data_IF_224499639713
#
_entry.id   IF_224499639713
#
_cell.length_a   1.000
_cell.length_b   1.000
_cell.length_c   1.000
_cell.angle_alpha   90.00
_cell.angle_beta   90.00
_cell.angle_gamma   90.00
#
_symmetry.space_group_name_H-M   'P 1'
#
loop_
_entity.id
_entity.type
_entity.pdbx_description
1 polymer ?
#
# COMPACT_ATOMS: atom_id res chain seq x y z
N UNK A 1 3.47 -21.56 -10.90
CA UNK A 1 4.80 -21.25 -11.73
C UNK A 1 4.99 -21.47 -12.85
N UNK A 2 5.96 -21.10 -13.51
CA UNK A 2 5.80 -21.61 -14.83
C UNK A 2 6.20 -23.55 -15.09
N UNK A 3 5.21 -23.93 -15.59
CA UNK A 3 5.24 -25.35 -15.95
C UNK A 3 4.35 -26.07 -14.47
N UNK A 4 3.45 -25.66 -14.40
CA UNK A 4 2.43 -26.49 -13.70
C UNK A 4 2.19 -26.43 -12.43
N UNK A 5 1.29 -27.18 -11.57
CA UNK A 5 1.10 -27.04 -10.19
C UNK A 5 2.16 -27.68 -9.60
N UNK A 6 2.72 -26.98 -8.34
CA UNK A 6 3.50 -27.62 -7.15
C UNK A 6 2.75 -29.37 -6.33
N UNK A 7 4.30 -30.05 -6.75
CA UNK A 7 3.94 -31.21 -5.98
C UNK A 7 5.65 -31.36 -5.47
N UNK A 8 5.58 -31.96 -4.46
CA UNK A 8 6.50 -32.44 -3.87
C UNK A 8 7.04 -34.13 -4.85
N UNK A 9 6.02 -34.93 -4.75
CA UNK A 9 6.26 -36.19 -5.45
C UNK A 9 7.15 -35.72 -7.08
N UNK A 10 7.07 -34.67 -7.61
CA UNK A 10 7.46 -34.61 -8.79
C UNK A 10 8.87 -33.42 -8.40
N UNK A 11 9.20 -33.24 -7.43
CA UNK A 11 10.14 -32.58 -6.87
C UNK A 11 10.23 -31.01 -7.60
N UNK A 12 8.42 -30.66 -7.92
CA UNK A 12 8.34 -29.39 -8.19
C UNK A 12 8.15 -28.53 -6.69
N UNK A 13 9.22 -27.99 -5.78
CA UNK A 13 8.82 -27.09 -4.97
C UNK A 13 9.16 -25.59 -4.94
N UNK A 14 9.13 -25.01 -4.26
CA UNK A 14 9.31 -23.44 -4.28
C UNK A 14 9.73 -23.29 -2.59
N UNK A 15 10.73 -23.18 -2.16
CA UNK A 15 10.52 -23.00 -0.73
C UNK A 15 9.89 -21.25 -0.85
N UNK A 16 10.07 -21.19 0.53
CA UNK A 16 9.29 -19.70 0.71
C UNK A 16 10.50 -18.77 1.49
N UNK A 17 11.55 -19.44 1.53
CA UNK A 17 12.78 -18.85 1.79
C UNK A 17 13.21 -18.31 0.56
N UNK A 18 13.63 -18.94 -0.49
CA UNK A 18 14.14 -18.41 -1.98
C UNK A 18 13.07 -17.40 -2.53
N UNK A 19 11.85 -17.76 -2.31
CA UNK A 19 11.35 -16.68 -2.47
C UNK A 19 11.11 -15.62 -1.91
N UNK A 20 11.73 -15.52 -0.77
CA UNK A 20 11.76 -14.11 0.07
C UNK A 20 13.07 -13.20 -0.57
N UNK A 21 14.03 -14.38 -0.47
CA UNK A 21 15.52 -13.94 -1.29
C UNK A 21 15.68 -13.03 -2.27
N UNK A 22 14.44 -13.79 -3.11
CA UNK A 22 14.50 -13.59 -4.58
C UNK A 22 13.38 -11.89 -4.37
N UNK A 23 12.51 -12.00 -3.70
CA UNK A 23 12.05 -10.56 -3.49
C UNK A 23 12.56 -9.70 -3.04
N UNK A 24 13.56 -10.14 -1.93
CA UNK A 24 14.35 -9.08 -1.72
C UNK A 24 15.53 -8.26 -2.72
N UNK A 25 15.93 -9.46 -3.67
CA UNK A 25 17.19 -9.16 -4.60
C UNK A 25 16.20 -7.99 -5.39
N UNK A 26 15.00 -8.36 -6.02
CA UNK A 26 14.62 -7.51 -7.28
C UNK A 26 14.17 -6.60 -6.51
N UNK A 27 13.32 -6.17 -5.58
CA UNK A 27 13.37 -4.94 -4.24
C UNK A 27 14.12 -3.96 -4.64
N UNK A 28 15.42 -5.09 -4.06
CA UNK A 28 16.68 -3.94 -3.94
C UNK A 28 17.36 -2.93 -5.85
N UNK A 29 17.22 -4.08 -6.61
CA UNK A 29 17.25 -3.60 -7.69
C UNK A 29 16.19 -2.58 -8.00
N UNK A 30 15.08 -2.80 -7.68
CA UNK A 30 13.72 -1.54 -8.43
C UNK A 30 14.44 -0.25 -7.61
N UNK A 31 14.65 -0.37 -6.36
CA UNK A 31 15.33 0.72 -5.54
C UNK A 31 16.11 1.50 -5.83
N UNK A 32 17.38 0.67 -6.25
CA UNK A 32 18.56 1.47 -6.57
C UNK A 32 18.29 2.32 -8.32
N UNK A 33 17.23 1.61 -8.51
CA UNK A 33 16.83 2.34 -10.11
C UNK A 33 16.32 4.15 -10.11
N UNK A 34 15.50 3.93 -9.07
CA UNK A 34 14.60 4.60 -8.28
C UNK A 34 15.23 5.91 -7.77
N UNK A 35 15.61 5.38 -6.65
CA UNK A 35 16.35 6.42 -5.28
C UNK A 35 17.85 5.87 -5.16
N UNK A 36 18.82 6.55 -5.93
CA UNK A 36 20.37 6.53 -6.11
C UNK A 36 20.78 6.79 -4.59
N UNK A 37 20.42 8.07 -3.84
CA UNK A 37 20.28 8.30 -2.47
C UNK A 37 20.23 7.42 -1.45
N UNK A 38 19.47 6.37 -1.90
CA UNK A 38 19.90 5.41 -0.85
C UNK A 38 20.33 4.34 -1.15
N UNK A 39 21.70 4.33 0.31
CA UNK A 39 22.29 2.87 -0.09
C UNK A 39 22.88 2.05 1.28
N UNK A 40 23.98 1.25 1.23
CA UNK A 40 24.13 0.67 2.49
C UNK A 40 23.45 -0.01 3.43
N UNK A 41 22.85 -0.09 4.29
CA UNK A 41 21.86 -0.35 5.48
C UNK A 41 20.43 -0.22 5.12
N UNK A 42 20.50 0.96 4.74
CA UNK A 42 19.26 1.77 5.11
C UNK A 42 18.82 0.95 3.28
N UNK A 43 19.50 0.76 2.21
CA UNK A 43 19.17 0.26 1.41
C UNK A 43 18.63 -1.63 1.50
N UNK A 44 19.33 -2.06 1.98
CA UNK A 44 19.00 -3.46 2.42
C UNK A 44 17.79 -3.52 3.10
N UNK A 45 17.52 -2.89 4.15
CA UNK A 45 16.27 -3.08 5.27
C UNK A 45 15.21 -2.64 4.41
N UNK A 46 14.96 -1.28 3.12
CA UNK A 46 14.25 -1.08 2.64
C UNK A 46 13.59 -1.91 1.41
N UNK A 47 14.74 -2.89 1.28
CA UNK A 47 14.57 -4.20 0.62
C UNK A 47 13.76 -4.92 0.82
N UNK A 48 14.36 -5.42 2.01
CA UNK A 48 13.54 -6.25 2.98
C UNK A 48 12.13 -6.52 3.20
N UNK A 49 11.77 -5.32 3.48
CA UNK A 49 10.66 -4.37 4.37
C UNK A 49 9.48 -4.30 3.02
N UNK A 50 10.54 -4.32 1.32
CA UNK A 50 9.15 -4.40 0.40
C UNK A 50 9.51 -5.49 -0.55
N UNK A 51 10.10 -6.21 0.03
CA UNK A 51 10.48 -7.65 -0.91
C UNK A 51 9.43 -8.50 0.20
N UNK A 52 9.35 -8.87 0.91
CA UNK A 52 8.89 -9.40 2.12
C UNK A 52 6.97 -9.05 2.37
N UNK A 53 7.40 -7.65 2.13
CA UNK A 53 5.81 -6.97 2.16
C UNK A 53 4.70 -7.86 1.11
N UNK A 54 5.99 -7.58 -0.66
CA UNK A 54 5.25 -8.26 -1.64
C UNK A 54 4.75 -9.58 -1.60
N UNK A 55 5.54 -10.58 -1.38
CA UNK A 55 5.14 -11.46 -0.71
C UNK A 55 4.08 -11.80 -0.14
N UNK A 56 3.88 -11.31 0.80
CA UNK A 56 2.58 -11.42 1.71
C UNK A 56 1.56 -10.81 1.20
N UNK A 57 1.54 -9.83 0.64
CA UNK A 57 0.30 -9.22 -0.23
C UNK A 57 -0.33 -9.73 -0.84
N UNK A 58 0.84 -10.70 -1.86
CA UNK A 58 0.22 -11.27 -2.91
C UNK A 58 -0.07 -12.62 -2.39
N UNK A 59 0.34 -13.60 -1.57
CA UNK A 59 -0.50 -13.96 -0.35
C UNK A 59 -1.92 -14.22 -0.31
N UNK A 60 -2.06 -13.45 0.95
CA UNK A 60 -3.13 -12.58 1.22
C UNK A 60 -4.46 -12.35 0.61
N UNK A 61 -3.89 -11.60 -0.74
CA UNK A 61 -4.86 -10.83 -1.48
C UNK A 61 -5.73 -12.27 -2.22
N UNK A 62 -5.64 -13.14 -2.07
CA UNK A 62 -6.00 -13.99 -3.17
C UNK A 62 -7.19 -15.31 -1.94
N UNK A 63 -8.42 -15.19 -2.23
CA UNK A 63 -9.03 -16.33 -1.73
C UNK A 63 -8.81 -17.86 -0.97
N UNK A 64 -9.23 -18.02 -0.31
CA UNK A 64 -8.31 -19.52 0.88
C UNK A 64 -8.06 -20.57 0.05
N UNK A 65 -9.52 -20.54 -0.56
CA UNK A 65 -10.07 -21.62 -1.55
C UNK A 65 -9.82 -21.58 -3.24
N UNK A 66 -8.98 -20.64 -3.51
CA UNK A 66 -8.91 -20.07 -5.08
C UNK A 66 -7.10 -20.74 -4.84
N UNK A 67 -6.92 -21.21 -5.70
CA UNK A 67 -5.28 -21.29 -6.44
C UNK A 67 -5.21 -20.20 -7.48
N UNK A 68 -3.67 -20.01 -7.56
CA UNK A 68 -3.39 -18.58 -8.03
C UNK A 68 -1.50 -18.91 -8.49
N UNK A 69 -1.73 -18.29 -9.32
CA UNK A 69 -0.55 -18.12 -10.37
C UNK A 69 0.20 -16.87 -9.87
N UNK A 70 1.90 -17.39 -9.11
CA UNK A 70 2.58 -16.09 -8.74
C UNK A 70 3.16 -15.59 -9.58
N UNK A 71 3.22 -14.39 -9.83
CA UNK A 71 4.12 -13.42 -10.90
C UNK A 71 5.08 -12.52 -10.39
N UNK A 72 5.95 -12.64 -10.62
CA UNK A 72 7.10 -11.23 -10.06
C UNK A 72 7.03 -10.14 -10.32
N UNK A 73 6.68 -9.64 -11.95
CA UNK A 73 5.71 -8.58 -12.39
C UNK A 73 5.07 -7.99 -11.91
N UNK A 74 4.16 -9.02 -11.40
CA UNK A 74 2.72 -8.03 -10.53
C UNK A 74 3.15 -7.88 -9.19
N UNK A 75 3.57 -8.94 -8.44
CA UNK A 75 4.01 -8.75 -6.75
C UNK A 75 5.16 -7.68 -6.20
N UNK A 76 5.69 -7.01 -7.48
CA UNK A 76 6.49 -5.88 -7.00
C UNK A 76 6.41 -5.02 -8.00
N UNK A 77 4.77 -4.48 -8.22
CA UNK A 77 4.89 -3.48 -9.20
C UNK A 77 4.35 -2.51 -8.33
N UNK A 78 4.85 -0.90 -8.72
CA UNK A 78 4.85 0.05 -7.94
C UNK A 78 3.74 0.72 -8.56
N UNK A 79 3.07 0.30 -9.45
CA UNK A 79 2.01 1.55 -10.15
C UNK A 79 0.50 0.69 -10.29
N UNK A 80 0.83 -1.11 -9.62
CA UNK A 80 -0.49 -1.76 -9.85
C UNK A 80 -0.86 -2.36 -8.37
N UNK A 81 -1.80 -3.19 -8.72
CA UNK A 81 -2.23 -4.14 -7.16
C UNK A 81 -1.14 -5.15 -6.84
N UNK A 82 -0.68 -4.29 -5.59
CA UNK A 82 0.53 -4.48 -5.07
C UNK A 82 0.77 -4.03 -4.11
N UNK A 83 1.98 -4.41 -2.77
CA UNK A 83 2.42 -4.32 -1.34
C UNK A 83 2.85 -2.28 -2.00
N UNK A 84 3.79 -2.57 -2.97
CA UNK A 84 4.82 -1.26 -3.18
C UNK A 84 3.83 -0.02 -3.27
N UNK A 85 2.77 -0.64 -4.04
CA UNK A 85 1.68 0.86 -4.20
C UNK A 85 1.02 1.53 -3.06
N UNK A 86 0.83 0.10 -2.03
CA UNK A 86 -0.18 0.84 -0.92
C UNK A 86 1.60 1.43 0.06
N UNK A 87 2.66 1.00 0.18
CA UNK A 87 3.84 1.34 0.76
C UNK A 87 3.76 2.39 0.60
N UNK A 88 3.97 3.22 -1.10
CA UNK A 88 4.28 4.33 -1.71
C UNK A 88 3.25 5.56 -1.10
N UNK A 89 2.45 5.07 -1.09
CA UNK A 89 1.03 5.77 -0.55
C UNK A 89 1.00 5.79 0.76
N UNK A 90 1.54 5.84 1.88
CA UNK A 90 2.02 5.58 2.86
C UNK A 90 3.35 6.49 3.13
N UNK A 91 4.18 6.24 2.47
CA UNK A 91 5.16 6.99 2.23
C UNK A 91 5.28 8.73 1.72
N UNK A 92 3.93 8.55 0.88
CA UNK A 92 3.49 10.11 0.55
C UNK A 92 3.19 10.64 1.91
N UNK A 93 1.71 10.50 1.96
CA UNK A 93 1.39 10.56 3.27
C UNK A 93 1.78 11.15 4.40
N UNK A 94 2.85 10.49 4.67
CA UNK A 94 3.91 10.95 5.61
C UNK A 94 4.87 11.63 5.68
N UNK A 95 5.01 12.07 4.08
CA UNK A 95 5.87 13.46 3.39
C UNK A 95 5.53 14.50 3.55
N UNK A 96 4.18 14.41 2.92
CA UNK A 96 2.90 15.64 3.57
C UNK A 96 2.80 15.75 4.73
N UNK A 97 2.67 15.20 5.39
CA UNK A 97 2.70 15.62 7.06
C UNK A 97 3.80 16.50 7.61
N UNK A 98 5.04 15.64 6.85
CA UNK A 98 6.23 16.30 7.43
C UNK A 98 6.90 17.95 6.70
N UNK A 99 6.11 18.08 5.81
CA UNK A 99 5.98 19.33 5.09
C UNK A 99 5.00 20.65 6.06
N UNK A 100 3.97 20.11 6.89
CA UNK A 100 3.06 20.85 7.27
C UNK A 100 3.70 21.34 8.90
N UNK A 101 4.20 22.51 8.51
CA UNK A 101 4.99 22.91 9.67
C UNK A 101 4.00 24.04 10.65
N UNK A 102 2.94 24.32 9.93
CA UNK A 102 2.18 25.23 11.11
C UNK A 102 1.02 24.80 11.55
N UNK A 103 1.24 25.44 12.84
CA UNK A 103 -0.25 24.88 13.90
C UNK A 103 -1.17 26.15 13.28
N UNK A 104 -2.58 25.07 13.09
CA UNK A 104 -3.59 25.89 12.55
C UNK A 104 -4.59 26.09 13.85
N UNK A 105 -4.37 27.52 13.56
CA UNK A 105 -5.68 28.63 15.04
C UNK A 105 -6.95 27.67 14.46
N UNK A 106 -7.46 28.07 13.42
CA UNK A 106 -8.79 27.66 12.54
C UNK A 106 -8.81 26.28 12.10
N UNK A 107 -9.70 25.49 12.70
CA UNK A 107 -10.09 24.07 11.94
C UNK A 107 -11.52 24.33 10.82
N UNK A 108 -10.63 25.24 9.51
CA UNK A 108 -11.67 25.51 8.55
C UNK A 108 -12.16 24.01 7.97
N UNK A 109 -13.43 23.41 8.07
CA UNK A 109 -14.10 22.88 7.12
C UNK A 109 -14.53 23.27 5.65
N UNK A 110 -14.37 22.66 4.34
CA UNK A 110 -14.86 23.27 2.98
C UNK A 110 -16.30 23.12 3.61
N UNK A 111 -17.34 24.17 2.80
CA UNK A 111 -18.50 23.94 2.66
C UNK A 111 -19.09 22.93 1.78
N UNK A 112 -18.39 23.24 0.61
CA UNK A 112 -18.77 22.12 -0.60
C UNK A 112 -17.41 21.18 -0.67
N UNK A 113 -17.59 20.13 -0.56
CA UNK A 113 -16.22 19.07 -0.48
C UNK A 113 -15.68 18.78 -2.19
N UNK A 114 -14.69 18.58 -2.53
CA UNK A 114 -14.79 18.31 -3.69
C UNK A 114 -14.82 16.92 -3.85
N UNK A 115 -15.01 15.99 -4.86
CA UNK A 115 -15.56 14.73 -5.34
C UNK A 115 -14.01 13.78 -4.73
N UNK A 116 -12.85 14.14 -5.30
CA UNK A 116 -11.84 13.24 -4.76
C UNK A 116 -11.86 13.40 -2.65
N UNK A 117 -12.05 14.61 -2.35
CA UNK A 117 -12.39 14.44 -1.17
C UNK A 117 -13.54 13.20 0.06
N UNK A 118 -14.44 13.82 -0.56
CA UNK A 118 -15.86 12.99 -0.47
C UNK A 118 -15.57 11.42 -0.63
N UNK A 119 -15.04 10.74 -1.43
CA UNK A 119 -14.70 9.76 -2.19
C UNK A 119 -13.65 9.27 -1.17
N UNK A 120 -12.79 9.96 -0.61
CA UNK A 120 -11.52 9.41 0.17
C UNK A 120 -11.90 9.27 1.81
N UNK A 121 -13.40 10.03 2.09
CA UNK A 121 -13.43 10.26 3.62
C UNK A 121 -14.71 8.35 3.15
N UNK A 122 -15.17 8.59 2.11
CA UNK A 122 -15.82 7.26 2.30
C UNK A 122 -15.62 6.56 2.27
N UNK A 123 -14.54 5.95 1.77
CA UNK A 123 -13.41 4.73 1.75
C UNK A 123 -12.84 4.76 3.05
N UNK A 124 -12.67 6.20 3.90
CA UNK A 124 -11.99 5.92 5.33
C UNK A 124 -13.11 4.90 6.23
N UNK A 125 -14.70 6.14 6.62
CA UNK A 125 -15.57 5.35 6.84
C UNK A 125 -15.85 3.89 6.64
N UNK A 126 -15.54 3.36 5.52
CA UNK A 126 -15.23 1.59 5.42
C UNK A 126 -14.87 0.97 6.45
N UNK A 127 -13.47 1.48 6.60
CA UNK A 127 -12.31 0.84 7.55
C UNK A 127 -12.93 0.14 8.76
N UNK A 128 -13.86 0.31 9.77
CA UNK A 128 -14.20 -0.63 10.75
C UNK A 128 -15.25 -1.77 10.07
N UNK A 129 -15.72 -1.45 9.18
CA UNK A 129 -17.00 -2.57 8.86
C UNK A 129 -15.80 -3.71 7.88
N UNK A 130 -14.98 -3.10 6.79
CA UNK A 130 -13.99 -4.36 7.01
C UNK A 130 -13.21 -5.02 7.65
N UNK A 131 -12.86 -4.02 8.19
CA UNK A 131 -12.06 -5.39 9.25
C UNK A 131 -13.37 -6.27 10.05
N UNK A 132 -14.19 -5.84 10.74
CA UNK A 132 -14.80 -6.84 11.55
C UNK A 132 -15.47 -8.00 10.34
N UNK A 133 -16.27 -8.03 8.91
CA UNK A 133 -16.24 -8.71 8.07
C UNK A 133 -14.94 -9.91 7.61
N UNK A 134 -13.65 -9.19 7.66
CA UNK A 134 -12.66 -10.00 7.55
C UNK A 134 -12.57 -10.79 8.34
N UNK A 135 -12.61 -10.33 9.82
CA UNK A 135 -12.28 -11.27 10.82
C UNK A 135 -13.34 -12.37 11.43
N UNK A 136 -14.60 -11.78 11.09
CA UNK A 136 -16.05 -12.76 11.33
C UNK A 136 -16.14 -13.61 10.26
N UNK A 137 -15.85 -13.17 9.24
CA UNK A 137 -15.72 -14.17 7.51
C UNK A 137 -14.80 -14.72 7.68
N UNK A 138 -13.76 -14.68 8.33
CA UNK A 138 -11.76 -15.18 8.19
C UNK A 138 -11.87 -14.92 6.44
N UNK A 139 -11.83 -13.78 6.09
CA UNK A 139 -11.67 -13.45 4.99
C UNK A 139 -10.37 -12.46 4.28
N UNK A 140 -9.51 -12.63 4.91
CA UNK A 140 -8.01 -11.79 5.56
C UNK A 140 -7.90 -11.31 3.33
N UNK A 141 -8.34 -11.74 2.72
CA UNK A 141 -8.08 -10.77 1.15
C UNK A 141 -9.32 -9.61 1.21
N UNK A 142 -10.10 -9.35 1.86
CA UNK A 142 -10.83 -7.86 2.10
C UNK A 142 -9.63 -6.94 2.52
N UNK A 143 -8.67 -7.66 2.91
CA UNK A 143 -7.79 -5.63 3.65
C UNK A 143 -6.87 -5.75 2.49
N UNK A 144 -6.24 -6.92 1.77
CA UNK A 144 -5.23 -6.08 0.95
C UNK A 144 -6.32 -5.24 -0.28
N UNK A 145 -7.23 -5.72 -0.63
CA UNK A 145 -8.58 -5.11 -2.09
C UNK A 145 -9.08 -3.58 -1.09
N UNK A 146 -9.09 -3.65 -0.26
CA UNK A 146 -9.90 -2.23 0.74
C UNK A 146 -8.56 -1.11 0.60
N UNK A 147 -7.19 -2.20 1.16
CA UNK A 147 -5.89 -0.67 1.06
C UNK A 147 -5.48 -0.47 -0.27
N UNK A 148 -5.31 -1.42 -1.18
CA UNK A 148 -5.66 -0.80 -2.40
C UNK A 148 -6.82 0.40 -3.36
N UNK A 149 -7.40 0.02 -2.76
CA UNK A 149 -8.74 0.85 -3.20
C UNK A 149 -8.45 2.67 -2.33
N UNK A 150 -8.30 2.17 -1.01
CA UNK A 150 -7.72 3.50 -0.49
C UNK A 150 -6.55 4.27 -0.69
N UNK A 151 -5.65 3.40 -1.52
CA UNK A 151 -4.42 3.96 -1.84
C UNK A 151 -4.79 4.78 -3.27
N UNK A 152 -5.05 4.09 -4.31
CA UNK A 152 -5.48 4.81 -5.18
C UNK A 152 -7.11 6.18 -5.12
N UNK A 153 -7.85 5.97 -3.83
CA UNK A 153 -8.15 6.99 -3.81
C UNK A 153 -7.77 8.24 -3.31
N UNK A 154 -6.88 7.82 -2.35
CA UNK A 154 -5.57 8.99 -1.56
C UNK A 154 -4.94 9.14 -2.65
N UNK A 155 -4.35 8.60 -3.47
CA UNK A 155 -3.42 8.96 -4.86
C UNK A 155 -4.12 10.19 -5.84
N UNK A 156 -5.49 10.27 -5.79
CA UNK A 156 -6.35 10.74 -6.89
C UNK A 156 -6.61 11.96 -5.85
N UNK A 157 -7.29 12.04 -4.60
CA UNK A 157 -6.85 13.12 -3.80
C UNK A 157 -5.69 13.85 -3.82
N UNK A 158 -4.64 13.23 -3.51
CA UNK A 158 -3.63 14.15 -3.51
C UNK A 158 -3.20 15.17 -5.06
N UNK A 159 -3.53 14.69 -5.82
CA UNK A 159 -3.36 15.66 -7.19
C UNK A 159 -4.15 16.16 -7.34
N UNK A 160 -5.84 15.85 -7.01
CA UNK A 160 -6.92 16.88 -7.51
C UNK A 160 -6.87 17.84 -6.13
N UNK A 161 -6.52 17.90 -5.30
CA UNK A 161 -6.52 18.56 -4.00
C UNK A 161 -5.28 19.22 -3.53
N UNK A 162 -4.52 20.61 -3.61
CA UNK A 162 -3.58 21.13 -2.91
C UNK A 162 -3.41 20.73 -1.55
N UNK A 163 -2.91 19.95 -0.68
CA UNK A 163 -2.65 19.97 1.35
C UNK A 163 -1.73 20.84 1.78
N UNK A 164 -0.52 21.30 1.42
CA UNK A 164 -0.22 22.48 1.95
C UNK A 164 0.11 23.21 1.33
N UNK A 165 0.50 24.47 2.59
CA UNK A 165 -0.12 25.91 2.20
C UNK A 165 -1.55 26.59 1.50
N UNK A 166 -2.36 25.66 1.29
CA UNK A 166 -3.77 25.34 1.00
C UNK A 166 -5.06 26.28 2.07
N UNK A 167 -6.15 26.35 1.86
CA UNK A 167 -7.02 27.22 2.87
C UNK A 167 -7.65 26.34 3.39
N UNK A 168 -8.06 25.04 2.97
CA UNK A 168 -8.51 24.07 3.76
C UNK A 168 -7.26 23.25 4.15
N UNK A 169 -5.78 23.57 4.25
CA UNK A 169 -5.04 22.52 4.82
C UNK A 169 -4.99 21.78 6.36
N UNK A 170 -5.95 22.51 7.31
CA UNK A 170 -5.98 22.19 8.24
C UNK A 170 -6.97 20.43 8.21
N UNK A 171 -8.00 20.86 7.69
CA UNK A 171 -8.94 19.49 7.53
C UNK A 171 -8.23 19.02 6.17
N UNK A 172 -7.77 18.88 5.24
CA UNK A 172 -7.15 18.32 4.07
C UNK A 172 -5.99 17.51 5.05
N UNK A 173 -5.27 17.66 5.58
CA UNK A 173 -4.13 17.30 6.53
C UNK A 173 -4.54 16.14 7.91
N UNK A 174 -5.95 16.23 8.45
CA UNK A 174 -6.90 15.08 9.24
C UNK A 174 -6.95 13.94 8.20
N UNK A 175 -7.46 14.61 6.71
CA UNK A 175 -7.64 13.05 5.67
C UNK A 175 -6.30 12.40 5.46
N UNK A 176 -5.21 13.41 5.46
CA UNK A 176 -4.03 12.62 5.11
C UNK A 176 -3.38 11.94 6.44
N UNK A 177 -3.52 12.36 7.19
CA UNK A 177 -3.10 11.73 9.20
C UNK A 177 -4.12 10.54 8.92
N UNK A 178 -5.22 10.70 9.07
CA UNK A 178 -6.41 9.42 8.60
C UNK A 178 -5.83 8.36 7.80
N UNK A 179 -5.66 8.99 6.55
CA UNK A 179 -5.40 7.57 5.82
C UNK A 179 -3.68 7.44 5.95
N UNK A 180 -2.85 7.45 6.69
CA UNK A 180 -1.35 7.07 7.18
C UNK A 180 -2.19 6.14 8.21
N UNK A 181 -2.89 6.66 8.87
CA UNK A 181 -3.19 5.46 9.88
C UNK A 181 -3.70 4.41 9.67
N UNK A 182 -4.28 4.28 8.77
CA UNK A 182 -5.28 3.05 8.02
C UNK A 182 -4.26 2.32 7.18
N UNK A 183 -3.20 2.93 6.54
CA UNK A 183 -2.66 2.26 5.41
C UNK A 183 -1.36 1.63 6.17
#
# INVERSE_FOLDING_TARGET
LPGGKMSTRVGRVVYLDEMMDKAVSIAKKEIEKRRKDITGNALEELSKQIGIGAIRYNIIRIQSDKGFKFKWEEALNFEGDSAPFVMYSHARASAIIKKINKEHTENRVPKNLHASELELIRTLMKFPLIIKESTERMKPHKIPYYLQTLSSNFNKFYRDCPVVDAEYEWFRKELVVSTKKVL
#
